data_IF_357120419426
#
_entry.id   IF_357120419426
#
_cell.length_a   1.000
_cell.length_b   1.000
_cell.length_c   1.000
_cell.angle_alpha   90.00
_cell.angle_beta   90.00
_cell.angle_gamma   90.00
#
_symmetry.space_group_name_H-M   'P 1'
#
loop_
_entity.id
_entity.type
_entity.pdbx_description
1 polymer ?
#
# COMPACT_ATOMS: atom_id res chain seq x y z
N UNK A 1 6.20 0.04 -11.28
CA UNK A 1 5.64 1.26 -10.23
C UNK A 1 4.89 1.23 -9.10
N UNK A 2 4.85 1.41 -7.99
CA UNK A 2 4.17 1.48 -6.71
C UNK A 2 3.45 2.55 -6.09
N UNK A 3 2.51 2.52 -6.20
CA UNK A 3 1.60 3.61 -5.97
C UNK A 3 1.12 3.51 -4.68
N UNK A 4 1.26 4.37 -3.20
CA UNK A 4 0.75 4.57 -2.06
C UNK A 4 0.17 5.67 -1.85
N UNK A 5 -1.50 5.86 -1.95
CA UNK A 5 -2.18 6.73 -1.72
C UNK A 5 -1.93 7.63 -0.58
N UNK A 6 -2.20 8.97 -0.57
CA UNK A 6 -2.08 10.37 0.17
C UNK A 6 -3.50 10.00 1.11
N UNK A 7 -3.73 11.14 1.98
CA UNK A 7 -4.96 11.32 2.64
C UNK A 7 -4.27 11.34 4.73
N UNK A 8 -3.12 11.59 4.78
CA UNK A 8 -3.39 11.56 5.91
C UNK A 8 -3.41 10.20 7.00
N UNK A 9 -3.10 9.77 5.99
CA UNK A 9 -3.41 8.56 7.07
C UNK A 9 -4.89 8.07 7.52
N UNK A 10 -5.67 9.03 7.75
CA UNK A 10 -7.22 9.02 7.41
C UNK A 10 -8.16 8.67 6.61
N UNK A 11 -8.20 9.29 5.66
CA UNK A 11 -8.61 8.40 4.41
C UNK A 11 -7.81 8.26 2.90
N UNK A 12 -8.27 7.79 2.10
CA UNK A 12 -8.14 6.97 0.31
C UNK A 12 -8.49 5.88 0.56
N UNK A 13 -8.09 5.44 -0.67
CA UNK A 13 -8.12 4.37 -1.37
C UNK A 13 -7.19 4.13 -2.72
N UNK A 14 -7.42 2.98 -2.92
CA UNK A 14 -6.29 2.55 -4.15
C UNK A 14 -7.25 2.05 -5.11
N UNK A 15 -8.85 2.68 -5.64
CA UNK A 15 -9.85 2.11 -6.50
C UNK A 15 -9.64 2.84 -7.83
N UNK A 16 -9.89 2.49 -8.74
CA UNK A 16 -11.02 3.02 -10.25
C UNK A 16 -10.89 3.94 -10.15
N UNK A 17 -11.67 4.42 -9.43
CA UNK A 17 -12.65 6.10 -9.31
C UNK A 17 -12.08 7.00 -9.01
N UNK A 18 -10.81 7.13 -8.12
CA UNK A 18 -9.74 7.96 -7.72
C UNK A 18 -8.66 8.09 -8.30
N UNK A 19 -7.69 6.77 -8.52
CA UNK A 19 -6.83 6.58 -8.85
C UNK A 19 -6.36 5.28 -10.16
N UNK A 20 -7.39 6.38 -11.40
CA UNK A 20 -7.83 5.50 -12.64
C UNK A 20 -6.49 5.77 -13.11
N UNK A 21 -6.23 4.26 -13.78
CA UNK A 21 -4.61 4.12 -14.47
C UNK A 21 -4.37 4.03 -15.88
N UNK A 22 -5.74 4.51 -16.70
CA UNK A 22 -5.87 4.92 -17.59
C UNK A 22 -4.44 5.47 -18.52
N UNK A 23 -4.36 6.50 -18.11
CA UNK A 23 -2.66 7.16 -18.36
C UNK A 23 -1.26 6.12 -18.33
N UNK A 24 -1.59 6.10 -17.36
CA UNK A 24 -0.35 4.78 -17.44
C UNK A 24 -0.09 3.47 -18.24
N UNK A 25 -1.65 3.20 -18.83
CA UNK A 25 -1.56 2.00 -19.58
C UNK A 25 -1.23 2.13 -21.15
N UNK A 26 -0.82 3.62 -21.29
CA UNK A 26 -0.35 4.02 -22.44
C UNK A 26 1.14 4.02 -22.40
N UNK A 27 1.68 3.46 -21.08
CA UNK A 27 3.35 3.67 -20.98
C UNK A 27 3.61 1.78 -20.85
N UNK A 28 4.93 1.50 -21.21
CA UNK A 28 5.43 0.41 -21.17
C UNK A 28 5.34 -0.15 -19.34
N UNK A 29 4.74 -0.20 -18.56
CA UNK A 29 4.74 -0.38 -17.15
C UNK A 29 3.77 -1.09 -16.50
N UNK A 30 4.25 -2.04 -15.35
CA UNK A 30 3.48 -2.80 -14.58
C UNK A 30 2.95 -1.20 -13.47
N UNK A 31 1.70 -0.98 -13.11
CA UNK A 31 1.30 -0.01 -11.73
C UNK A 31 0.41 -1.02 -10.83
N UNK A 32 1.07 -0.97 -9.67
CA UNK A 32 0.44 -1.59 -8.69
C UNK A 32 -0.06 -0.20 -7.67
N UNK A 33 -1.12 -0.35 -7.40
CA UNK A 33 -1.90 0.70 -6.89
C UNK A 33 -2.38 -0.33 -4.96
N UNK A 34 -1.72 0.50 -4.29
CA UNK A 34 -2.05 -0.71 -2.89
C UNK A 34 -2.61 0.25 -1.62
N UNK A 35 -3.62 -0.84 -0.78
CA UNK A 35 -4.33 -0.13 0.24
C UNK A 35 -3.46 -0.65 0.86
N UNK A 36 -4.16 0.44 2.35
CA UNK A 36 -3.53 -0.17 3.68
C UNK A 36 -4.36 0.44 5.01
N UNK A 37 -4.68 -0.29 5.93
CA UNK A 37 -5.27 0.53 6.84
C UNK A 37 -5.56 1.98 7.61
N UNK A 38 -6.38 2.59 8.22
CA UNK A 38 -6.45 3.85 8.14
C UNK A 38 -7.15 4.43 9.71
N UNK A 39 -6.82 5.84 9.73
CA UNK A 39 -7.27 5.89 11.56
C UNK A 39 -6.41 4.80 11.87
N UNK A 40 -7.65 4.97 13.49
CA UNK A 40 -7.15 4.02 14.25
C UNK A 40 -6.73 3.01 14.19
N UNK A 41 -7.19 2.55 13.01
CA UNK A 41 -7.14 0.62 12.68
C UNK A 41 -5.86 0.38 12.06
N UNK A 42 -5.54 1.63 11.93
CA UNK A 42 -3.81 1.57 10.98
C UNK A 42 -2.87 2.03 12.04
N UNK A 43 -3.04 2.96 12.84
CA UNK A 43 -2.23 4.08 13.26
C UNK A 43 -2.39 3.81 15.26
N UNK A 44 -3.35 2.91 15.63
CA UNK A 44 -3.41 3.35 17.32
C UNK A 44 -2.65 2.74 17.80
N UNK A 45 -1.72 3.08 18.80
CA UNK A 45 -0.79 2.53 19.27
C UNK A 45 -0.75 2.88 20.99
N UNK A 46 -0.64 1.60 21.82
CA UNK A 46 -0.64 1.44 23.23
C UNK A 46 1.23 1.80 23.90
N UNK A 47 1.44 2.00 24.83
CA UNK A 47 2.54 1.87 26.14
C UNK A 47 2.58 0.63 26.23
N UNK A 48 2.16 0.34 26.61
CA UNK A 48 1.80 -1.30 27.53
C UNK A 48 1.82 -2.32 26.33
N UNK A 49 3.01 -2.71 26.57
CA UNK A 49 3.81 -4.18 25.41
C UNK A 49 2.72 -4.95 25.33
N UNK A 50 2.64 -5.52 26.53
CA UNK A 50 1.06 -6.83 26.63
C UNK A 50 -0.01 -6.96 25.93
N UNK A 51 -0.43 -5.51 25.10
CA UNK A 51 -1.07 -5.62 24.54
C UNK A 51 -0.91 -5.78 23.12
N UNK A 52 0.85 -6.14 22.80
CA UNK A 52 1.13 -6.17 21.39
C UNK A 52 0.59 -5.08 20.66
N UNK A 53 -0.31 -4.18 20.76
CA UNK A 53 -0.43 -2.57 19.78
C UNK A 53 0.78 -1.69 19.63
N UNK A 54 2.50 -1.77 19.43
CA UNK A 54 3.17 -0.97 19.02
C UNK A 54 2.70 0.52 17.97
N UNK A 55 2.11 0.65 17.25
CA UNK A 55 1.38 1.09 16.42
C UNK A 55 1.97 1.02 14.83
N UNK A 56 1.46 1.75 13.80
CA UNK A 56 1.99 1.82 12.40
C UNK A 56 1.92 0.54 11.69
N UNK A 57 0.51 -0.08 12.41
CA UNK A 57 -0.18 -0.89 11.22
C UNK A 57 -0.10 -1.31 10.40
N UNK A 58 -0.99 0.04 9.60
CA UNK A 58 -0.53 0.85 8.26
C UNK A 58 0.28 0.77 7.77
N UNK A 59 1.41 1.25 8.15
CA UNK A 59 2.73 1.07 7.68
C UNK A 59 3.11 -0.11 7.72
N UNK A 60 3.21 -1.02 8.67
CA UNK A 60 3.18 -2.69 8.08
C UNK A 60 2.51 -3.01 7.28
N UNK A 61 1.55 -2.95 6.96
CA UNK A 61 0.62 -3.14 5.28
C UNK A 61 1.40 -2.76 4.26
N UNK A 62 1.80 -1.46 4.20
CA UNK A 62 2.31 -1.28 3.26
C UNK A 62 3.59 -1.46 2.83
N UNK A 63 4.99 -2.23 4.34
CA UNK A 63 5.90 -2.57 3.54
C UNK A 63 5.43 -4.54 3.50
N UNK A 64 4.42 -4.87 3.43
CA UNK A 64 4.19 -6.55 3.29
C UNK A 64 3.54 -6.50 2.05
N UNK A 65 2.98 -5.22 1.66
CA UNK A 65 2.29 -4.68 -0.11
C UNK A 65 3.47 -5.12 -0.95
N UNK A 66 4.24 -4.27 -0.43
CA UNK A 66 5.96 -3.84 -1.27
C UNK A 66 6.48 -5.18 -1.55
N UNK A 67 6.49 -6.29 -0.13
CA UNK A 67 6.81 -7.32 -0.29
C UNK A 67 6.75 -8.25 -1.25
N UNK A 68 5.15 -8.07 -0.80
CA UNK A 68 4.10 -9.23 -2.19
C UNK A 68 4.63 -8.87 -3.23
N UNK A 69 4.54 -7.08 -4.04
CA UNK A 69 5.01 -6.54 -5.03
C UNK A 69 6.48 -7.01 -5.38
N UNK A 70 7.31 -7.56 -4.73
CA UNK A 70 8.63 -7.77 -5.18
C UNK A 70 8.86 -9.29 -5.58
N UNK A 71 8.45 -9.76 -4.48
CA UNK A 71 8.17 -11.08 -4.45
C UNK A 71 7.49 -11.98 -6.00
N UNK A 72 6.27 -11.13 -6.47
CA UNK A 72 5.02 -11.82 -7.10
C UNK A 72 5.33 -10.45 -8.77
N UNK A 73 5.56 -9.97 -9.07
CA UNK A 73 5.54 -9.00 -10.20
C UNK A 73 6.22 -9.31 -11.26
N UNK A 74 7.06 -10.24 -11.67
CA UNK A 74 7.65 -10.99 -12.11
C UNK A 74 6.38 -11.60 -13.28
N UNK A 75 5.79 -12.46 -12.48
CA UNK A 75 4.49 -12.87 -13.25
C UNK A 75 3.51 -12.39 -13.82
N UNK A 76 3.66 -11.13 -13.97
CA UNK A 76 2.72 -9.93 -14.28
C UNK A 76 3.48 -9.24 -15.58
N UNK A 77 4.63 -9.97 -15.82
CA UNK A 77 5.85 -9.01 -16.84
C UNK A 77 6.52 -7.86 -15.70
N UNK A 78 6.45 -7.57 -14.65
CA UNK A 78 7.23 -6.58 -13.94
C UNK A 78 8.81 -6.92 -13.54
N UNK A 79 9.67 -6.31 -13.43
CA UNK A 79 11.25 -6.02 -12.71
C UNK A 79 10.42 -6.20 -11.50
N UNK A 80 11.69 -7.24 -10.84
CA UNK A 80 11.38 -6.87 -9.51
C UNK A 80 12.23 -5.98 -8.65
N UNK A 81 13.63 -5.88 -9.71
CA UNK A 81 15.03 -4.75 -9.19
C UNK A 81 15.09 -3.71 -10.05
#
# INVERSE_FOLDING_TARGET
MVWIHGGAYQVGEATRRLYSPDYFMKEDVVLVCLQYRLGALGFLSFKDKDLQIPGNAGLKDQVMGIKWVKENCAAFGGDPH
#
